data_IF_541569240547
#
_entry.id   IF_541569240547
#
_cell.length_a   1.000
_cell.length_b   1.000
_cell.length_c   1.000
_cell.angle_alpha   90.00
_cell.angle_beta   90.00
_cell.angle_gamma   90.00
#
_symmetry.space_group_name_H-M   'P 1'
#
loop_
_entity.id
_entity.type
_entity.pdbx_description
1 polymer ?
#
# COMPACT_ATOMS: atom_id res chain seq x y z
N UNK A 1 8.49 -0.70 -16.79
CA UNK A 1 8.42 0.26 -15.78
C UNK A 1 7.71 -0.74 -14.60
N UNK A 2 8.50 -0.70 -14.02
CA UNK A 2 8.12 -1.30 -12.28
C UNK A 2 7.23 -0.77 -11.40
N UNK A 3 6.54 -1.16 -10.89
CA UNK A 3 4.86 -0.98 -10.20
C UNK A 3 5.40 -1.00 -9.08
N UNK A 4 4.92 -0.94 -7.88
CA UNK A 4 4.34 -0.78 -5.93
C UNK A 4 2.71 -0.54 -6.03
N UNK A 5 2.39 -1.44 -4.92
CA UNK A 5 0.95 -0.72 -4.74
C UNK A 5 0.18 -0.47 -3.20
N UNK A 6 -0.66 0.24 -2.80
CA UNK A 6 -0.85 0.39 -1.69
C UNK A 6 -1.70 -0.94 -1.24
N UNK A 7 -2.39 -1.07 0.01
CA UNK A 7 -3.45 -2.00 0.53
C UNK A 7 -4.51 -2.61 0.38
N UNK A 8 -4.94 -1.33 -0.51
CA UNK A 8 -6.24 -1.33 -1.34
C UNK A 8 -6.28 -2.21 -2.61
N UNK A 9 -4.98 -2.53 -3.28
CA UNK A 9 -4.46 -3.50 -3.90
C UNK A 9 -4.06 -4.94 -3.69
N UNK A 10 -3.09 -4.87 -2.25
CA UNK A 10 -2.60 -5.65 -2.00
C UNK A 10 -3.76 -6.71 -1.07
N UNK A 11 -4.06 -6.27 -0.59
CA UNK A 11 -5.79 -7.27 0.16
C UNK A 11 -6.51 -8.22 -0.78
N UNK A 12 -6.65 -7.63 -1.80
CA UNK A 12 -7.43 -8.21 -2.79
C UNK A 12 -6.52 -9.02 -3.38
N UNK A 13 -5.42 -8.95 -3.55
CA UNK A 13 -4.57 -10.01 -4.58
C UNK A 13 -4.19 -11.12 -3.82
N UNK A 14 -4.00 -10.39 -2.50
CA UNK A 14 -3.79 -12.27 -1.47
C UNK A 14 -5.00 -12.45 -1.12
N UNK A 15 -6.27 -12.02 -0.82
CA UNK A 15 -7.71 -12.45 -0.37
C UNK A 15 -8.06 -13.17 -1.14
N UNK A 16 -8.49 -14.75 -1.64
CA UNK A 16 -8.72 -15.45 -3.06
C UNK A 16 -10.44 -14.95 -2.66
N UNK A 17 -10.98 -14.73 -1.69
CA UNK A 17 -12.50 -14.43 -1.25
C UNK A 17 -12.95 -13.18 -1.46
N UNK A 18 -12.19 -11.86 -1.89
CA UNK A 18 -12.33 -10.86 -2.36
C UNK A 18 -12.76 -10.50 -3.65
N UNK A 19 -14.18 -9.63 -4.00
CA UNK A 19 -14.50 -9.43 -5.08
C UNK A 19 -13.54 -9.19 -5.84
N UNK A 20 -12.47 -8.50 -5.56
CA UNK A 20 -11.41 -7.53 -6.44
C UNK A 20 -10.59 -8.63 -6.86
N UNK A 21 -10.39 -10.23 -6.38
CA UNK A 21 -9.30 -10.81 -6.39
C UNK A 21 -8.32 -11.02 -7.80
N UNK A 22 -9.53 -11.69 -8.50
CA UNK A 22 -9.19 -12.25 -10.09
C UNK A 22 -8.27 -10.42 -10.64
N UNK A 23 -8.91 -9.36 -10.62
CA UNK A 23 -9.08 -8.50 -11.44
C UNK A 23 -6.91 -7.63 -10.57
N UNK A 24 -7.10 -7.98 -9.17
CA UNK A 24 -6.07 -7.59 -8.92
C UNK A 24 -4.73 -8.02 -8.94
N UNK A 25 -5.09 -9.54 -9.10
CA UNK A 25 -4.02 -10.36 -9.46
C UNK A 25 -3.55 -10.33 -10.91
N UNK A 26 -4.31 -9.80 -11.91
CA UNK A 26 -4.24 -9.63 -13.15
C UNK A 26 -3.63 -8.39 -13.14
N UNK A 27 -3.73 -7.76 -12.49
CA UNK A 27 -3.80 -5.93 -12.45
C UNK A 27 -1.48 -6.09 -11.73
N UNK A 28 -1.72 -6.43 -10.68
CA UNK A 28 -0.10 -6.93 -9.87
C UNK A 28 1.29 -7.52 -11.26
N UNK A 29 0.25 -8.61 -12.02
CA UNK A 29 1.28 -9.12 -12.82
C UNK A 29 1.45 -8.50 -14.06
N UNK A 30 0.61 -7.76 -14.54
CA UNK A 30 0.60 -6.74 -16.29
C UNK A 30 1.37 -5.86 -15.80
N UNK A 31 1.85 -5.57 -14.42
CA UNK A 31 2.13 -4.15 -14.06
C UNK A 31 3.31 -4.20 -13.92
N UNK A 32 3.59 -5.44 -13.80
CA UNK A 32 5.09 -5.83 -13.04
C UNK A 32 5.10 -5.46 -11.92
N UNK A 33 4.22 -5.55 -11.07
CA UNK A 33 4.57 -4.86 -9.39
C UNK A 33 6.25 -5.87 -9.02
N UNK A 34 7.06 -5.29 -8.25
CA UNK A 34 8.27 -5.77 -7.73
C UNK A 34 8.71 -5.09 -6.50
N UNK A 35 8.25 -4.41 -6.23
CA UNK A 35 8.12 -4.09 -4.60
C UNK A 35 7.31 -3.84 -3.90
N UNK A 36 6.86 -3.91 -2.84
CA UNK A 36 5.98 -3.67 -1.71
C UNK A 36 6.33 -2.47 -0.52
N UNK A 37 5.78 -1.37 -0.06
CA UNK A 37 5.96 -0.18 0.73
C UNK A 37 5.87 -1.63 2.28
N UNK A 38 6.99 -1.32 3.20
CA UNK A 38 6.86 -1.92 4.60
C UNK A 38 5.69 -2.06 5.25
N UNK A 39 5.04 -0.08 5.05
CA UNK A 39 4.33 -0.04 5.69
C UNK A 39 2.89 -0.51 5.18
N UNK A 40 2.86 -1.11 3.51
CA UNK A 40 1.43 -1.90 3.66
C UNK A 40 1.58 -3.28 3.91
N UNK A 41 2.56 -3.77 3.82
CA UNK A 41 2.59 -5.01 4.58
C UNK A 41 2.04 -5.34 6.06
N UNK A 42 2.27 -4.57 6.95
CA UNK A 42 1.87 -4.16 8.20
C UNK A 42 0.41 -3.83 8.16
N UNK A 43 0.04 -2.61 7.78
CA UNK A 43 -1.52 -2.68 7.21
C UNK A 43 -2.16 -3.34 7.00
N UNK A 44 -1.32 -4.39 6.18
CA UNK A 44 -2.40 -5.50 5.01
C UNK A 44 -2.68 -6.43 6.31
N UNK A 45 -1.49 -6.84 7.62
CA UNK A 45 -1.61 -7.48 8.64
C UNK A 45 -2.34 -7.29 9.18
N UNK A 46 -2.56 -6.01 9.93
CA UNK A 46 -3.66 -5.29 10.77
C UNK A 46 -4.88 -5.55 10.32
N UNK A 47 -5.34 -4.95 8.95
CA UNK A 47 -6.32 -4.87 8.48
C UNK A 47 -7.17 -6.35 8.43
N UNK A 48 -6.45 -7.37 7.70
CA UNK A 48 -7.08 -8.83 7.67
C UNK A 48 -7.47 -9.73 9.44
N UNK A 49 -6.46 -9.43 10.02
CA UNK A 49 -6.29 -10.29 11.63
C UNK A 49 -7.80 -9.60 12.13
N UNK A 50 -7.87 -8.22 12.23
CA UNK A 50 -9.63 -7.98 12.74
C UNK A 50 -10.49 -6.91 12.07
N UNK A 51 -10.84 -7.95 10.76
CA UNK A 51 -11.93 -7.84 10.59
C UNK A 51 -12.93 -9.08 10.77
N UNK A 52 -14.08 -8.56 10.86
CA UNK A 52 -15.41 -9.30 11.66
C UNK A 52 -15.34 -10.60 11.86
N UNK A 53 -15.39 -11.68 12.71
CA UNK A 53 -15.08 -13.14 13.30
C UNK A 53 -15.24 -13.83 11.86
N UNK A 54 -16.32 -13.57 11.25
CA UNK A 54 -17.04 -14.67 9.88
C UNK A 54 -15.66 -14.18 8.47
N UNK A 55 -15.04 -12.73 8.97
CA UNK A 55 -14.58 -12.75 7.30
C UNK A 55 -12.92 -12.50 7.72
N UNK A 56 -12.52 -12.68 9.27
CA UNK A 56 -10.99 -12.84 9.43
C UNK A 56 -10.06 -13.57 9.47
N UNK A 57 -9.20 -13.60 9.21
CA UNK A 57 -8.02 -14.14 8.23
C UNK A 57 -7.33 -14.56 10.00
N UNK A 58 -6.91 -15.60 9.81
CA UNK A 58 -6.06 -16.14 11.27
C UNK A 58 -4.82 -15.59 10.79
N UNK A 59 -4.08 -14.96 11.89
CA UNK A 59 -2.44 -14.25 12.00
C UNK A 59 -1.37 -15.33 11.47
N UNK A 60 -1.69 -16.80 11.17
CA UNK A 60 -0.54 -17.21 10.98
C UNK A 60 -0.56 -17.88 9.18
N UNK A 61 -1.58 -17.33 8.68
CA UNK A 61 -2.35 -17.63 7.20
C UNK A 61 -1.90 -16.07 6.32
N UNK A 62 -1.91 -15.34 7.19
CA UNK A 62 -1.63 -13.91 6.96
C UNK A 62 -0.09 -13.32 6.49
N UNK A 63 0.42 -13.67 7.67
CA UNK A 63 1.85 -13.61 7.58
C UNK A 63 2.78 -14.87 6.52
N UNK A 64 2.52 -15.79 6.52
CA UNK A 64 2.56 -16.78 5.52
C UNK A 64 2.16 -16.15 4.04
N UNK A 65 1.00 -15.70 3.93
CA UNK A 65 0.80 -15.18 2.59
C UNK A 65 1.50 -13.94 2.14
N UNK A 66 1.84 -13.27 3.03
CA UNK A 66 2.78 -12.14 3.20
C UNK A 66 4.63 -12.59 2.69
N UNK A 67 5.23 -13.36 3.21
CA UNK A 67 6.34 -14.19 3.16
C UNK A 67 6.28 -14.40 2.02
N UNK A 68 5.04 -14.99 1.76
CA UNK A 68 5.61 -16.18 0.30
C UNK A 68 5.18 -14.56 -1.09
N UNK A 69 4.93 -13.31 -0.88
CA UNK A 69 4.83 -12.36 -1.80
C UNK A 69 6.38 -12.54 -2.83
N UNK A 70 6.77 -11.87 -3.77
CA UNK A 70 8.09 -12.83 -4.22
C UNK A 70 8.62 -10.68 -4.83
N UNK A 71 7.87 -10.20 -3.94
CA UNK A 71 8.18 -8.56 -4.10
C UNK A 71 8.96 -8.50 -2.88
N UNK A 72 10.18 -7.32 -2.79
CA UNK A 72 10.94 -6.52 -2.66
C UNK A 72 10.19 -5.87 -1.43
N UNK A 73 10.74 -5.64 -0.06
CA UNK A 73 10.41 -4.60 0.68
C UNK A 73 10.68 -3.22 0.44
N UNK A 74 10.20 -2.25 0.49
CA UNK A 74 10.56 -0.87 0.71
C UNK A 74 10.37 -0.11 1.57
N UNK A 75 11.79 0.99 1.75
CA UNK A 75 10.94 2.15 2.73
C UNK A 75 11.42 2.67 2.89
N UNK A 76 10.98 4.21 3.46
CA UNK A 76 11.19 5.47 3.52
C UNK A 76 12.58 5.78 4.39
N UNK A 77 13.32 6.68 3.66
CA UNK A 77 14.68 6.77 5.21
C UNK A 77 14.51 6.95 6.26
N UNK A 78 14.90 7.10 7.43
CA UNK A 78 14.22 7.77 8.66
C UNK A 78 14.46 8.63 8.82
N UNK A 79 15.55 9.45 8.02
CA UNK A 79 15.94 10.66 7.59
C UNK A 79 14.88 11.58 7.23
N UNK A 80 14.00 11.00 6.24
CA UNK A 80 12.77 10.94 5.23
C UNK A 80 11.29 11.88 6.30
N UNK A 81 11.45 11.21 7.43
CA UNK A 81 10.50 11.30 7.95
C UNK A 81 9.91 12.18 8.38
N UNK A 82 11.41 13.43 8.85
CA UNK A 82 10.83 14.50 9.56
C UNK A 82 10.17 15.57 8.21
N UNK A 83 11.05 15.17 6.92
CA UNK A 83 10.74 15.83 6.03
C UNK A 83 9.14 15.83 5.42
N UNK A 84 8.75 14.58 5.93
CA UNK A 84 7.30 14.52 5.07
C UNK A 84 6.19 14.93 6.20
N UNK A 85 6.78 14.86 8.06
CA UNK A 85 5.87 15.33 8.97
C UNK A 85 6.01 16.79 8.89
N UNK A 86 6.90 17.64 8.07
CA UNK A 86 6.53 18.99 7.66
C UNK A 86 5.64 19.56 6.67
N UNK A 87 5.81 18.55 5.79
CA UNK A 87 4.96 18.43 4.46
C UNK A 87 3.62 18.49 4.51
N UNK A 88 3.23 17.19 5.44
CA UNK A 88 2.28 17.11 5.64
C UNK A 88 1.04 17.95 6.77
N UNK A 89 2.31 18.87 7.39
CA UNK A 89 1.88 19.93 8.00
C UNK A 89 1.67 20.99 7.07
N UNK A 90 2.13 21.75 6.43
CA UNK A 90 1.89 22.41 5.39
C UNK A 90 0.74 22.34 4.65
N UNK A 91 0.77 20.88 4.74
CA UNK A 91 -0.68 20.84 3.66
C UNK A 91 -2.17 20.53 4.39
N UNK A 92 -1.89 20.84 5.58
CA UNK A 92 -2.94 20.30 6.59
C UNK A 92 -3.50 19.18 6.60
N UNK A 93 -2.64 18.17 6.17
CA UNK A 93 -2.72 16.41 6.39
C UNK A 93 -2.57 15.92 7.74
N UNK A 94 -3.55 15.35 8.32
CA UNK A 94 -3.33 14.62 9.78
C UNK A 94 -4.23 13.25 9.95
N UNK A 95 -4.27 12.57 11.21
CA UNK A 95 -4.67 11.18 11.31
C UNK A 95 -4.24 10.39 10.09
N UNK A 96 -5.62 9.45 9.68
CA UNK A 96 -5.23 8.26 8.61
C UNK A 96 -4.38 8.64 7.40
N UNK A 97 -4.65 10.23 7.06
CA UNK A 97 -3.90 10.31 5.46
C UNK A 97 -2.32 10.76 6.06
N UNK A 98 -1.84 10.31 7.30
CA UNK A 98 -0.60 10.72 7.33
C UNK A 98 0.03 9.38 7.32
N UNK A 99 -0.66 8.40 7.02
CA UNK A 99 -0.35 6.75 6.57
C UNK A 99 -0.02 6.85 4.81
N UNK A 100 -1.23 7.25 4.43
CA UNK A 100 -1.39 7.70 2.99
C UNK A 100 0.11 8.44 2.36
N UNK A 101 0.25 9.24 3.28
CA UNK A 101 1.69 9.99 2.79
C UNK A 101 3.06 9.51 2.69
N UNK A 102 3.07 8.33 3.56
CA UNK A 102 4.00 7.43 3.60
C UNK A 102 3.77 6.77 2.88
N UNK A 103 3.18 6.04 2.61
CA UNK A 103 3.00 4.84 1.25
C UNK A 103 3.30 5.59 -0.24
N UNK A 104 2.95 6.91 -0.10
CA UNK A 104 2.68 7.80 -0.91
C UNK A 104 4.59 7.98 -1.08
N UNK A 105 5.43 9.06 -0.51
CA UNK A 105 6.75 9.02 -0.23
C UNK A 105 7.58 8.10 -0.37
N UNK A 106 7.25 7.10 0.11
CA UNK A 106 8.19 5.60 -0.38
C UNK A 106 8.18 5.41 -1.32
N UNK A 107 7.30 5.12 -2.05
CA UNK A 107 6.73 4.96 -3.62
C UNK A 107 7.90 5.60 -4.71
N UNK A 108 7.49 7.16 -4.46
CA UNK A 108 8.28 7.88 -4.35
C UNK A 108 9.72 8.16 -4.77
N UNK A 109 10.11 7.89 -3.31
CA UNK A 109 11.67 7.80 -2.82
C UNK A 109 12.29 6.35 -3.97
N UNK A 110 11.78 5.53 -4.05
CA UNK A 110 11.90 4.35 -4.75
C UNK A 110 12.08 4.78 -6.51
N UNK A 111 11.20 6.22 -6.80
CA UNK A 111 11.20 5.59 -8.00
C UNK A 111 9.84 5.05 -9.12
N UNK A 112 9.01 4.32 -8.20
CA UNK A 112 7.85 3.39 -8.29
C UNK A 112 6.66 4.28 -8.65
N UNK A 113 5.91 4.08 -9.52
CA UNK A 113 4.71 4.44 -9.57
C UNK A 113 3.74 3.65 -8.87
N UNK A 114 2.69 4.15 -7.94
CA UNK A 114 1.74 3.58 -7.26
C UNK A 114 0.80 2.88 -7.97
N UNK A 115 0.16 1.91 -7.75
CA UNK A 115 -1.07 1.42 -7.71
C UNK A 115 -2.05 0.98 -6.85
N UNK A 116 -3.77 2.24 -7.25
CA UNK A 116 -4.32 1.64 -5.73
C UNK A 116 -5.62 1.64 -6.21
N UNK A 117 -6.71 1.50 -5.51
CA UNK A 117 -7.57 1.24 -5.54
C UNK A 117 -8.82 1.92 -4.47
N UNK A 118 -8.37 2.72 -3.56
CA UNK A 118 -8.57 3.85 -2.82
C UNK A 118 -8.70 5.37 -2.99
N UNK A 119 -10.25 5.69 -3.84
CA UNK A 119 -10.28 7.06 -4.29
C UNK A 119 -10.26 8.09 -2.87
N UNK A 120 -10.16 7.77 -1.38
CA UNK A 120 -9.64 8.48 -0.56
C UNK A 120 -8.52 9.02 -0.40
N UNK A 121 -7.48 7.92 -0.99
CA UNK A 121 -6.02 8.12 -0.98
C UNK A 121 -5.55 9.17 -1.94
N UNK A 122 -6.46 9.66 -3.08
CA UNK A 122 -6.16 10.07 -4.28
C UNK A 122 -5.40 11.75 -4.21
N UNK A 123 -6.59 12.53 -2.77
CA UNK A 123 -6.11 13.95 -2.61
C UNK A 123 -4.61 13.95 -1.50
N UNK A 124 -4.16 12.84 -1.18
CA UNK A 124 -3.24 12.65 -0.40
C UNK A 124 -1.69 12.61 -1.41
N UNK A 125 -2.34 11.82 -2.67
CA UNK A 125 -1.26 11.13 -3.41
C UNK A 125 -1.02 12.39 -4.26
N UNK A 126 -2.22 13.19 -4.53
CA UNK A 126 -2.23 14.57 -5.28
C UNK A 126 -0.93 15.11 -4.50
N UNK A 127 -1.64 15.74 -3.40
CA UNK A 127 -0.88 16.90 -2.68
C UNK A 127 0.47 16.33 -2.79
N UNK A 128 1.24 15.29 -2.38
CA UNK A 128 2.49 14.64 -2.31
C UNK A 128 2.99 14.82 -3.88
N UNK A 129 2.33 14.84 -4.77
CA UNK A 129 2.94 14.69 -5.95
C UNK A 129 3.51 12.93 -6.37
N UNK A 130 2.89 12.28 -5.85
CA UNK A 130 2.86 10.76 -6.52
C UNK A 130 2.29 10.62 -7.19
N UNK A 131 3.09 9.60 -8.32
CA UNK A 131 3.00 9.03 -9.54
C UNK A 131 1.64 8.07 -9.11
N UNK A 132 1.00 7.71 -9.47
CA UNK A 132 -0.16 6.69 -9.05
C UNK A 132 -1.27 6.19 -10.35
N UNK A 133 -1.54 5.26 -10.39
CA UNK A 133 -2.38 4.60 -11.45
C UNK A 133 -4.01 4.10 -10.42
N UNK A 134 -4.66 4.72 -11.20
CA UNK A 134 -6.70 3.67 -10.10
C UNK A 134 -6.47 2.46 -11.49
N UNK A 135 -7.15 1.63 -10.58
CA UNK A 135 -6.89 0.30 -11.44
C UNK A 135 -8.06 -0.58 -10.41
#
# INVERSE_FOLDING_TARGET
MKFTCDTSVLIPTIASWHTAHEHCVEVVTTRDVSAIPAHVLLETYSVLTRLPRESRVGAEIVSAALDALPWRAIGLPAEEHLVLIRRLSADGLSGGAVYDGLVASTAAHHGLPLLTRDTRARRVYDMLGCVYEMV
#
